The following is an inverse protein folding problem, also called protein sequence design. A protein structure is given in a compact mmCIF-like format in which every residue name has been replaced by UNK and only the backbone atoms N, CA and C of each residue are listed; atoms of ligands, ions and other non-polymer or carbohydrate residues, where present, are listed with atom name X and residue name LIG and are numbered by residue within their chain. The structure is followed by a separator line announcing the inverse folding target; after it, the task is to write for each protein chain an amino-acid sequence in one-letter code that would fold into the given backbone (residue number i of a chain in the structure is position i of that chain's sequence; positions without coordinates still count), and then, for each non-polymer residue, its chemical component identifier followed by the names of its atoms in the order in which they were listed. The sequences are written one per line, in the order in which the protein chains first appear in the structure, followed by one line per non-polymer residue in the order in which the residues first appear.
data_IF_027525935605
#
_entry.id   IF_027525935605
#
_cell.length_a   1.000
_cell.length_b   1.000
_cell.length_c   1.000
_cell.angle_alpha   90.00
_cell.angle_beta   90.00
_cell.angle_gamma   90.00
#
_symmetry.space_group_name_H-M   'P 1'
#
loop_
_entity.id
_entity.type
_entity.pdbx_description
1 polymer ?
#
# COMPACT_ATOMS: atom_id res chain seq x y z
N UNK A 1 13.02 5.87 27.42
CA UNK A 1 13.72 6.45 26.37
C UNK A 1 12.23 6.98 25.23
N UNK A 2 12.11 7.99 25.22
CA UNK A 2 11.25 7.63 24.11
C UNK A 2 11.69 8.01 22.92
N UNK A 3 11.93 7.01 22.11
CA UNK A 3 12.23 6.82 20.84
C UNK A 3 11.18 8.06 20.07
N UNK A 4 11.49 9.10 19.30
CA UNK A 4 10.85 9.87 18.41
C UNK A 4 10.77 8.72 17.51
N UNK A 5 9.73 8.67 16.79
CA UNK A 5 8.86 8.10 15.65
C UNK A 5 9.66 9.00 14.47
N UNK A 6 9.89 8.50 13.29
CA UNK A 6 10.09 9.34 12.15
C UNK A 6 9.11 9.48 11.60
N UNK A 7 8.80 10.84 11.28
CA UNK A 7 7.23 11.12 10.38
C UNK A 7 7.52 10.38 9.02
N UNK A 8 8.46 9.14 8.84
CA UNK A 8 8.63 9.12 7.61
C UNK A 8 7.76 7.63 7.74
N UNK A 9 7.81 7.11 8.92
CA UNK A 9 6.78 5.65 9.76
C UNK A 9 5.31 6.04 9.54
N UNK A 10 5.39 7.04 9.19
CA UNK A 10 3.51 7.31 9.25
C UNK A 10 3.35 6.74 7.73
N UNK A 11 2.09 5.69 7.65
CA UNK A 11 1.25 5.82 6.35
C UNK A 11 0.35 7.12 6.11
N UNK A 12 -0.04 8.09 6.50
CA UNK A 12 -0.74 9.26 6.54
C UNK A 12 0.18 9.79 5.72
N UNK A 13 1.38 10.05 6.14
CA UNK A 13 2.60 11.25 5.76
C UNK A 13 2.64 10.73 3.97
N UNK A 14 3.23 9.25 4.11
CA UNK A 14 3.57 9.01 3.07
C UNK A 14 2.42 8.71 1.41
N UNK A 15 0.68 8.70 2.19
CA UNK A 15 -0.37 8.55 1.68
C UNK A 15 -0.73 10.48 0.83
N UNK A 16 -0.34 11.27 1.78
CA UNK A 16 -0.38 12.91 1.29
C UNK A 16 0.58 13.18 0.31
N UNK A 17 1.80 12.54 0.42
CA UNK A 17 3.06 12.74 -0.73
C UNK A 17 2.73 11.94 -2.05
N UNK A 18 2.42 10.90 -2.05
CA UNK A 18 1.67 10.07 -3.46
C UNK A 18 0.64 10.93 -3.99
N UNK A 19 0.07 11.86 -2.79
CA UNK A 19 -1.50 12.38 -3.35
C UNK A 19 -1.03 13.73 -4.22
N UNK A 20 -0.03 14.30 -3.89
CA UNK A 20 0.26 15.64 -4.43
C UNK A 20 1.99 15.34 -5.40
N UNK A 21 2.46 14.38 -5.29
CA UNK A 21 3.24 13.63 -6.58
C UNK A 21 3.08 14.06 -7.79
N UNK A 22 1.43 13.49 -8.86
CA UNK A 22 1.49 14.06 -9.44
C UNK A 22 1.65 15.34 -10.17
N UNK A 23 1.30 16.40 -9.54
CA UNK A 23 1.10 17.62 -9.63
C UNK A 23 2.85 18.20 -9.92
N UNK A 24 3.05 17.77 -8.91
CA UNK A 24 4.78 18.38 -8.60
C UNK A 24 5.70 17.81 -9.82
N UNK A 25 5.28 16.51 -10.02
CA UNK A 25 5.92 15.76 -11.75
C UNK A 25 5.48 16.87 -12.26
N UNK A 26 3.97 17.04 -13.12
CA UNK A 26 4.19 17.94 -14.06
C UNK A 26 4.46 19.63 -13.82
N UNK A 27 4.57 19.98 -13.10
CA UNK A 27 5.68 21.04 -12.57
C UNK A 27 6.74 21.25 -13.07
N UNK A 28 7.62 20.19 -12.95
CA UNK A 28 9.19 19.92 -13.24
C UNK A 28 9.14 19.58 -14.64
N UNK A 29 8.19 19.31 -16.12
CA UNK A 29 7.74 18.93 -17.09
C UNK A 29 7.95 17.14 -17.27
N UNK A 30 8.08 16.46 -16.16
CA UNK A 30 7.49 15.13 -16.45
C UNK A 30 6.26 14.81 -16.30
N UNK A 31 5.64 14.70 -18.01
CA UNK A 31 4.11 14.50 -18.24
C UNK A 31 3.97 12.91 -17.44
N UNK A 32 3.53 12.82 -16.92
CA UNK A 32 2.79 11.23 -16.19
C UNK A 32 1.69 11.01 -17.05
N UNK A 33 1.99 10.01 -18.28
CA UNK A 33 0.98 9.86 -19.35
C UNK A 33 -0.52 8.79 -18.13
N UNK A 34 -1.64 8.91 -18.47
CA UNK A 34 -2.54 7.74 -17.96
C UNK A 34 -2.18 6.48 -17.89
N UNK A 35 -1.71 6.03 -18.88
CA UNK A 35 -1.18 4.96 -19.56
C UNK A 35 -0.04 4.27 -18.18
N UNK A 36 1.12 5.10 -18.06
CA UNK A 36 1.74 5.10 -17.30
C UNK A 36 1.59 4.75 -15.88
N UNK A 37 0.19 6.13 -15.41
CA UNK A 37 -0.45 5.93 -13.98
C UNK A 37 -1.23 4.26 -13.85
N UNK A 38 -1.88 3.80 -14.66
CA UNK A 38 -3.02 3.10 -14.42
C UNK A 38 -1.74 1.86 -14.69
N UNK A 39 -0.84 1.58 -15.47
CA UNK A 39 0.14 0.23 -15.58
C UNK A 39 0.93 0.63 -13.86
N UNK A 40 1.78 0.84 -13.34
CA UNK A 40 1.83 1.16 -11.97
C UNK A 40 0.84 0.86 -11.15
N UNK A 41 -0.23 1.18 -11.10
CA UNK A 41 -1.52 1.02 -10.34
C UNK A 41 -1.73 -0.38 -10.13
N UNK A 42 -1.71 -1.01 -11.40
CA UNK A 42 -1.99 -2.47 -11.63
C UNK A 42 -1.50 -3.67 -11.31
N UNK A 43 0.34 -3.34 -11.19
CA UNK A 43 1.26 -3.86 -11.26
C UNK A 43 1.09 -3.79 -9.34
N UNK A 44 1.07 -2.40 -8.53
CA UNK A 44 0.85 -2.56 -7.23
C UNK A 44 -0.48 -3.14 -6.73
N UNK A 45 -1.44 -3.46 -7.16
CA UNK A 45 -2.74 -3.85 -6.83
C UNK A 45 -2.81 -5.70 -7.09
N UNK A 46 -2.06 -6.15 -8.07
CA UNK A 46 -1.16 -7.38 -8.73
C UNK A 46 -0.77 -7.86 -7.37
N UNK A 47 0.89 -6.83 -6.91
CA UNK A 47 1.52 -7.33 -5.98
C UNK A 47 0.37 -7.12 -4.15
N UNK A 48 -0.12 -6.20 -4.35
CA UNK A 48 -1.25 -6.14 -2.93
C UNK A 48 -1.80 -7.23 -3.23
N UNK A 49 -2.43 -7.98 -3.72
CA UNK A 49 -3.68 -9.02 -4.05
C UNK A 49 -3.04 -10.54 -3.69
N UNK A 50 -1.28 -10.59 -4.37
CA UNK A 50 -0.85 -11.70 -4.26
C UNK A 50 -0.54 -11.73 -2.79
N UNK A 51 -0.22 -10.57 -2.09
CA UNK A 51 0.25 -10.78 -0.87
C UNK A 51 -1.09 -10.79 -0.05
N UNK A 52 -1.78 -9.95 -0.23
CA UNK A 52 -3.35 -10.34 0.80
C UNK A 52 -3.54 -11.80 0.51
N UNK A 53 -3.51 -12.57 -0.57
CA UNK A 53 -3.88 -14.21 -0.80
C UNK A 53 -3.16 -14.65 0.21
N UNK A 54 -1.67 -14.68 0.13
CA UNK A 54 -1.15 -15.47 0.85
C UNK A 54 -1.56 -15.36 2.10
N UNK A 55 -1.46 -14.26 2.78
CA UNK A 55 -1.78 -13.66 4.31
C UNK A 55 -3.12 -14.20 4.38
N UNK A 56 -4.11 -14.42 3.24
CA UNK A 56 -5.80 -15.01 3.61
C UNK A 56 -5.44 -16.25 3.99
N UNK A 57 -4.92 -17.10 2.89
CA UNK A 57 -4.36 -18.38 2.94
C UNK A 57 -3.92 -18.76 4.29
N UNK A 58 -2.67 -18.20 4.72
CA UNK A 58 -2.44 -18.82 5.90
C UNK A 58 -3.13 -18.30 7.12
N UNK A 59 -3.93 -17.24 7.03
CA UNK A 59 -4.72 -16.79 8.12
C UNK A 59 -5.95 -18.03 7.94
N UNK A 60 -6.36 -18.33 7.10
CA UNK A 60 -7.17 -19.59 7.14
C UNK A 60 -6.55 -20.75 7.30
N UNK A 61 -5.30 -21.10 7.48
CA UNK A 61 -5.16 -22.55 7.81
C UNK A 61 -4.13 -22.64 8.81
N UNK A 62 -4.04 -21.04 9.60
CA UNK A 62 -3.64 -21.09 10.74
C UNK A 62 -4.81 -20.99 11.59
N UNK A 63 -5.99 -20.33 11.32
CA UNK A 63 -7.27 -20.67 11.84
C UNK A 63 -7.65 -21.73 12.37
N UNK A 64 -7.18 -22.43 12.70
CA UNK A 64 -7.30 -23.91 13.46
C UNK A 64 -8.06 -24.21 14.96
N UNK A 65 -8.96 -23.07 14.72
CA UNK A 65 -9.57 -22.92 16.69
C UNK A 65 -10.68 -22.23 15.93
N UNK A 66 -11.92 -23.42 16.19
CA UNK A 66 -12.74 -23.18 16.62
C UNK A 66 -13.37 -21.67 16.67
N UNK A 67 -13.87 -20.65 16.03
CA UNK A 67 -14.88 -20.04 16.28
C UNK A 67 -16.37 -20.46 16.22
N UNK A 68 -16.63 -20.89 17.76
CA UNK A 68 -17.96 -21.26 18.36
C UNK A 68 -17.56 -21.55 20.03
N UNK A 69 -18.46 -20.23 20.27
CA UNK A 69 -18.85 -20.27 21.55
C UNK A 69 -19.19 -21.65 21.83
N UNK A 70 -18.43 -22.47 23.16
CA UNK A 70 -18.81 -23.68 24.04
C UNK A 70 -20.39 -22.79 24.85
#
# INVERSE_FOLDING_TARGET
MYGTKSPLASVTIWGSIIAIAPQVLSLVGIEMSQEQATGIAAHADAIITAVGGLIAIYGRVRAKSTIGKS
#
